data_IF_856451245857
#
_entry.id   IF_856451245857
#
_cell.length_a   1.000
_cell.length_b   1.000
_cell.length_c   1.000
_cell.angle_alpha   90.00
_cell.angle_beta   90.00
_cell.angle_gamma   90.00
#
_symmetry.space_group_name_H-M   'P 1'
#
loop_
_entity.id
_entity.type
_entity.pdbx_description
1 polymer ?
#
# COMPACT_ATOMS: atom_id res chain seq x y z
N UNK A 1 -2.14 29.49 14.26
CA UNK A 1 -3.22 30.50 13.85
C UNK A 1 -3.87 30.36 12.19
N UNK A 2 -5.02 30.58 12.17
CA UNK A 2 -5.63 29.86 10.79
C UNK A 2 -5.36 31.45 9.92
N UNK A 3 -5.09 31.37 9.00
CA UNK A 3 -5.28 32.86 7.93
C UNK A 3 -6.46 33.26 8.08
N UNK A 4 -6.90 34.59 8.34
CA UNK A 4 -8.58 35.49 7.96
C UNK A 4 -9.41 34.68 7.18
N UNK A 5 -10.17 34.45 7.49
CA UNK A 5 -11.70 34.33 6.74
C UNK A 5 -12.51 35.55 6.74
N UNK A 6 -13.05 35.93 5.47
CA UNK A 6 -14.06 36.82 5.69
C UNK A 6 -15.04 36.56 5.93
N UNK A 7 -15.43 36.19 7.01
CA UNK A 7 -16.61 35.61 7.96
C UNK A 7 -16.97 36.48 8.88
N UNK A 8 -18.20 37.56 8.79
CA UNK A 8 -18.72 38.19 10.10
C UNK A 8 -19.75 36.96 11.07
N UNK A 9 -18.58 37.21 12.30
CA UNK A 9 -18.91 36.22 13.00
C UNK A 9 -18.52 35.84 14.48
N UNK A 10 -18.60 36.86 15.46
CA UNK A 10 -17.58 36.54 16.97
C UNK A 10 -16.66 35.46 17.24
N UNK A 11 -16.70 34.65 16.43
CA UNK A 11 -15.84 33.05 17.25
C UNK A 11 -14.11 33.37 16.84
N UNK A 12 -13.71 34.32 16.25
CA UNK A 12 -12.55 34.43 15.71
C UNK A 12 -11.72 35.33 17.13
N UNK A 13 -12.36 36.14 17.80
CA UNK A 13 -11.46 36.89 18.80
C UNK A 13 -11.01 36.22 19.83
N UNK A 14 -10.82 35.15 20.41
CA UNK A 14 -10.22 34.50 21.39
C UNK A 14 -9.43 33.82 20.66
N UNK A 15 -9.16 33.37 19.78
CA UNK A 15 -8.24 32.91 18.63
C UNK A 15 -6.89 33.90 18.64
N UNK A 16 -7.50 34.94 17.92
CA UNK A 16 -6.97 36.34 17.56
C UNK A 16 -6.21 36.82 18.79
N UNK A 17 -6.90 36.78 19.80
CA UNK A 17 -5.91 37.15 21.67
C UNK A 17 -4.96 36.84 21.62
N UNK A 18 -5.03 34.75 21.66
CA UNK A 18 -4.51 34.04 21.61
C UNK A 18 -3.40 34.41 20.81
N UNK A 19 -3.40 34.36 19.61
CA UNK A 19 -2.08 34.33 18.34
C UNK A 19 -1.48 35.87 18.86
N UNK A 20 -2.30 36.91 19.06
CA UNK A 20 -1.48 38.30 18.82
C UNK A 20 -0.57 37.92 20.61
N UNK A 21 -1.09 37.33 21.28
CA UNK A 21 -0.45 37.06 22.74
C UNK A 21 0.58 36.26 22.67
N UNK A 22 0.69 34.96 21.33
CA UNK A 22 1.92 34.54 21.15
C UNK A 22 2.85 35.60 20.37
N UNK A 23 2.45 36.06 19.64
CA UNK A 23 3.34 36.61 19.42
C UNK A 23 4.04 37.99 19.67
N UNK A 24 3.52 38.68 20.62
CA UNK A 24 3.82 39.85 21.91
C UNK A 24 5.36 38.99 22.58
N UNK A 25 4.81 37.57 22.89
CA UNK A 25 5.76 36.60 23.78
C UNK A 25 6.91 36.43 22.84
N UNK A 26 7.06 36.04 21.53
CA UNK A 26 7.80 35.52 20.01
C UNK A 26 8.53 37.18 20.25
N UNK A 27 8.30 38.33 20.26
CA UNK A 27 8.77 39.24 19.94
C UNK A 27 9.39 39.82 21.54
N UNK A 28 9.33 39.41 22.43
CA UNK A 28 9.85 39.84 23.98
C UNK A 28 10.79 39.25 24.52
N UNK A 29 11.39 38.36 23.89
CA UNK A 29 12.22 37.46 24.39
C UNK A 29 14.15 37.91 23.90
N UNK A 30 13.93 39.42 23.34
CA UNK A 30 15.56 39.86 23.34
C UNK A 30 16.23 40.16 24.51
N UNK A 31 16.01 39.65 25.67
CA UNK A 31 16.77 39.52 27.02
C UNK A 31 16.94 37.62 27.37
N UNK A 32 16.23 36.63 26.89
CA UNK A 32 16.44 35.49 27.34
C UNK A 32 17.51 34.19 26.72
N UNK A 33 18.82 34.21 26.83
CA UNK A 33 19.43 33.78 25.46
C UNK A 33 19.46 32.31 26.41
N UNK A 34 19.06 31.04 25.29
CA UNK A 34 18.99 29.69 25.37
C UNK A 34 17.77 29.14 25.30
N UNK A 35 16.71 30.13 25.34
CA UNK A 35 15.03 28.99 24.63
C UNK A 35 14.63 29.36 23.35
N UNK A 36 14.80 28.11 22.75
CA UNK A 36 14.22 27.97 21.43
C UNK A 36 12.63 27.00 21.00
N UNK A 37 11.84 27.66 20.47
CA UNK A 37 10.42 27.74 20.24
C UNK A 37 10.09 26.61 19.15
N UNK A 38 9.70 25.06 19.23
CA UNK A 38 9.25 24.58 18.11
C UNK A 38 7.81 23.73 18.40
N UNK A 39 7.44 23.94 16.92
CA UNK A 39 5.67 23.48 16.71
C UNK A 39 6.06 22.79 15.53
N UNK A 40 4.61 22.12 15.61
CA UNK A 40 4.69 20.70 14.30
C UNK A 40 3.00 21.42 14.05
N UNK A 41 2.96 21.53 12.68
CA UNK A 41 1.98 21.48 11.75
C UNK A 41 1.64 20.75 10.62
N UNK A 42 0.40 20.00 10.34
CA UNK A 42 0.13 19.04 9.07
C UNK A 42 -0.50 20.20 7.98
N UNK A 43 -0.63 21.86 7.95
CA UNK A 43 -1.13 22.75 7.33
C UNK A 43 -0.46 23.86 7.57
N UNK A 44 0.95 23.97 6.80
CA UNK A 44 1.75 25.25 6.77
C UNK A 44 0.78 26.01 5.90
N UNK A 45 -0.29 25.76 5.16
CA UNK A 45 -1.08 27.03 4.14
C UNK A 45 -1.80 27.31 4.72
N UNK A 46 -2.51 27.14 6.10
CA UNK A 46 -3.57 27.84 6.59
C UNK A 46 -2.41 28.83 7.84
N UNK A 47 -1.06 28.61 8.02
CA UNK A 47 -0.64 29.64 9.08
C UNK A 47 -0.70 31.15 8.97
N UNK A 48 -1.20 31.70 9.99
CA UNK A 48 -1.09 33.35 9.42
C UNK A 48 0.09 33.32 9.43
N UNK A 49 0.71 34.01 8.44
CA UNK A 49 1.91 34.67 7.54
C UNK A 49 2.75 35.44 8.63
N UNK A 50 2.23 36.16 10.03
CA UNK A 50 2.64 36.69 10.93
C UNK A 50 3.60 36.06 11.39
N UNK A 51 3.36 34.55 11.94
CA UNK A 51 4.03 33.42 12.52
C UNK A 51 5.13 32.91 11.66
N UNK A 52 5.54 33.49 10.36
CA UNK A 52 6.62 32.92 9.72
C UNK A 52 7.50 34.09 9.22
N UNK A 53 7.37 34.95 9.95
CA UNK A 53 8.22 35.71 9.60
C UNK A 53 9.74 36.24 10.60
N UNK A 54 10.83 36.76 10.41
CA UNK A 54 11.65 36.43 11.04
C UNK A 54 11.67 37.18 12.35
N UNK A 55 12.76 36.15 13.14
CA UNK A 55 12.29 36.71 14.49
C UNK A 55 11.11 35.56 15.41
N UNK A 56 10.21 34.92 14.47
CA UNK A 56 9.62 34.27 14.95
C UNK A 56 9.66 32.54 14.57
N UNK A 57 8.95 32.40 14.09
CA UNK A 57 9.09 31.11 13.39
C UNK A 57 9.71 31.33 11.82
N UNK A 58 11.19 31.38 11.97
CA UNK A 58 11.57 31.74 10.34
C UNK A 58 12.13 30.44 10.29
N UNK A 59 12.94 29.22 10.73
CA UNK A 59 13.03 28.06 10.35
C UNK A 59 12.23 26.96 9.96
N UNK A 60 11.74 26.89 9.09
CA UNK A 60 10.40 25.51 8.27
C UNK A 60 11.57 24.34 8.17
N UNK A 61 11.22 23.12 8.96
CA UNK A 61 11.62 21.84 8.67
C UNK A 61 10.80 20.82 7.81
N UNK A 62 10.65 21.02 6.61
CA UNK A 62 9.33 20.00 6.28
C UNK A 62 10.18 17.94 6.66
N UNK A 63 9.31 17.14 7.35
CA UNK A 63 9.30 16.14 7.70
C UNK A 63 8.34 15.68 6.74
N UNK A 64 9.00 14.91 5.70
CA UNK A 64 8.02 14.23 4.71
C UNK A 64 8.24 12.72 5.19
N UNK A 65 7.19 11.47 4.57
CA UNK A 65 6.97 10.24 4.83
C UNK A 65 8.68 9.76 4.39
N UNK A 66 8.84 8.70 5.59
CA UNK A 66 10.08 8.22 5.23
C UNK A 66 10.24 7.20 3.56
N UNK A 67 11.19 7.18 3.02
CA UNK A 67 12.00 5.96 2.17
C UNK A 67 11.80 4.56 2.67
N UNK A 68 11.75 3.77 1.94
CA UNK A 68 12.11 2.49 2.38
C UNK A 68 13.39 2.02 3.23
N UNK A 69 14.48 3.14 2.96
CA UNK A 69 15.27 2.79 4.09
C UNK A 69 14.96 3.40 5.51
N UNK A 70 14.66 4.49 5.29
CA UNK A 70 14.07 5.37 6.82
C UNK A 70 12.95 4.37 7.50
N UNK A 71 12.35 3.32 6.49
CA UNK A 71 10.60 3.14 7.22
C UNK A 71 11.65 1.58 7.56
N UNK A 72 12.70 1.12 6.91
CA UNK A 72 13.82 -0.18 8.07
C UNK A 72 13.94 0.30 8.90
N UNK A 73 14.50 1.25 9.16
CA UNK A 73 15.15 1.69 10.38
C UNK A 73 14.39 2.39 11.29
N UNK A 74 13.14 2.76 11.09
CA UNK A 74 12.61 3.43 12.14
C UNK A 74 11.65 1.78 12.19
N UNK A 75 11.05 0.55 11.73
CA UNK A 75 11.05 -0.26 12.27
C UNK A 75 12.06 -1.30 12.78
N UNK A 76 13.22 -1.24 12.76
CA UNK A 76 13.97 -1.35 13.88
C UNK A 76 14.21 -0.82 15.61
N UNK A 77 14.22 0.60 14.98
CA UNK A 77 13.53 1.12 16.19
C UNK A 77 12.81 0.64 17.64
N UNK A 78 11.33 0.81 16.66
CA UNK A 78 10.48 -0.11 17.53
C UNK A 78 10.42 -1.38 17.37
N UNK A 79 11.08 -2.06 16.74
CA UNK A 79 11.10 -3.73 16.90
C UNK A 79 11.86 -4.50 18.55
N UNK A 80 12.87 -3.28 18.94
CA UNK A 80 13.58 -3.31 20.22
C UNK A 80 12.66 -3.42 21.14
N UNK A 81 11.53 -3.00 21.33
CA UNK A 81 10.61 -2.97 22.22
C UNK A 81 9.54 -4.65 22.40
N UNK A 82 9.97 -5.53 21.36
CA UNK A 82 8.89 -6.58 21.41
C UNK A 82 10.05 -7.82 20.97
N UNK A 83 10.11 -8.71 21.65
CA UNK A 83 10.76 -9.81 21.06
C UNK A 83 10.48 -10.41 19.73
N UNK A 84 11.42 -10.80 19.10
CA UNK A 84 11.30 -11.15 17.44
C UNK A 84 11.78 -12.02 17.51
N UNK A 85 11.72 -13.27 16.51
CA UNK A 85 12.47 -14.61 15.72
C UNK A 85 13.79 -13.87 14.67
N UNK A 86 14.56 -15.05 14.90
CA UNK A 86 16.21 -14.39 14.26
C UNK A 86 15.90 -14.69 12.78
N UNK A 87 14.54 -14.99 11.99
CA UNK A 87 14.20 -15.10 10.80
C UNK A 87 13.58 -14.02 10.01
N UNK A 88 13.51 -12.89 11.00
CA UNK A 88 12.84 -11.70 10.24
C UNK A 88 12.90 -11.07 9.62
N UNK A 89 12.61 -10.86 8.34
CA UNK A 89 13.56 -9.96 7.41
C UNK A 89 12.84 -8.75 7.33
N UNK A 90 13.29 -7.24 8.04
CA UNK A 90 12.81 -6.68 8.32
C UNK A 90 12.25 -5.41 6.43
N UNK A 91 13.21 -5.46 5.77
CA UNK A 91 13.46 -5.29 4.64
C UNK A 91 12.12 -5.64 3.79
N UNK A 92 11.60 -6.39 3.69
CA UNK A 92 10.87 -6.94 3.08
C UNK A 92 9.14 -6.25 3.23
N UNK A 93 9.17 -5.98 4.75
CA UNK A 93 7.95 -5.01 5.52
C UNK A 93 8.05 -4.03 5.38
N UNK A 94 9.09 -2.96 4.95
CA UNK A 94 9.28 -1.73 4.79
C UNK A 94 9.21 -1.59 3.44
N UNK A 95 9.68 -2.23 2.44
CA UNK A 95 9.19 -2.35 1.04
C UNK A 95 7.79 -2.85 0.27
N UNK A 96 7.11 -3.70 1.41
CA UNK A 96 5.80 -3.70 1.57
C UNK A 96 4.69 -2.12 2.22
N UNK A 97 5.50 -1.74 2.47
CA UNK A 97 4.33 -0.67 3.38
C UNK A 97 4.98 0.96 2.71
N UNK A 98 4.99 1.14 1.79
CA UNK A 98 4.79 2.38 0.83
C UNK A 98 3.94 3.52 1.65
N UNK A 99 4.40 4.55 1.62
CA UNK A 99 3.52 5.70 2.14
C UNK A 99 3.52 5.58 4.16
N UNK A 100 3.60 4.42 4.24
CA UNK A 100 3.34 4.53 6.03
C UNK A 100 4.07 5.78 6.84
N UNK A 101 3.57 6.36 7.27
CA UNK A 101 4.49 7.25 8.56
C UNK A 101 5.13 6.32 9.48
N UNK A 102 5.97 7.21 10.53
CA UNK A 102 6.46 6.29 11.56
C UNK A 102 5.62 6.01 12.52
N UNK A 103 4.41 6.41 12.75
CA UNK A 103 3.08 6.02 13.79
C UNK A 103 2.95 4.85 12.88
N UNK A 104 2.47 4.87 11.73
CA UNK A 104 2.03 3.25 11.08
C UNK A 104 2.63 2.01 11.37
N UNK A 105 3.91 2.46 10.99
CA UNK A 105 5.27 1.64 11.50
C UNK A 105 4.88 1.00 13.07
N UNK A 106 4.71 2.14 13.76
CA UNK A 106 4.79 1.61 15.00
C UNK A 106 3.43 0.75 15.51
N UNK A 107 2.37 1.23 14.71
CA UNK A 107 1.08 0.51 14.47
C UNK A 107 1.11 -0.82 14.07
N UNK A 108 2.10 -0.96 12.99
CA UNK A 108 2.29 -2.19 12.45
C UNK A 108 3.13 -3.53 13.35
N UNK A 109 3.66 -2.78 13.92
CA UNK A 109 4.96 -3.72 15.17
C UNK A 109 3.95 -4.19 16.45
N UNK A 110 2.85 -3.10 16.63
CA UNK A 110 2.16 -3.34 17.84
C UNK A 110 0.91 -4.44 17.39
N UNK A 111 0.64 -4.75 15.94
CA UNK A 111 -0.19 -5.26 15.94
C UNK A 111 0.08 -6.72 15.13
N UNK A 112 1.26 -6.90 15.01
CA UNK A 112 2.54 -8.33 15.01
C UNK A 112 2.43 -8.72 16.26
N UNK A 113 2.90 -8.13 16.96
CA UNK A 113 2.82 -8.75 18.67
C UNK A 113 1.34 -9.25 19.26
N UNK A 114 0.31 -8.61 18.96
CA UNK A 114 -1.09 -9.10 19.35
C UNK A 114 -1.07 -9.93 18.36
N UNK A 115 -0.79 -10.36 16.72
CA UNK A 115 -1.35 -11.51 16.78
C UNK A 115 -0.64 -12.74 17.09
N UNK A 116 1.04 -12.20 17.20
CA UNK A 116 1.59 -13.32 18.34
C UNK A 116 1.10 -13.83 19.23
N UNK A 117 0.65 -13.08 20.25
CA UNK A 117 0.13 -12.91 21.67
C UNK A 117 -1.34 -13.25 21.57
N UNK A 118 -2.11 -13.68 20.51
CA UNK A 118 -3.60 -14.23 20.46
C UNK A 118 -3.05 -15.54 20.14
N UNK A 119 -1.95 -16.16 19.36
CA UNK A 119 -1.52 -17.35 18.59
C UNK A 119 -0.50 -18.17 20.43
N UNK A 120 -0.35 -17.13 21.28
CA UNK A 120 0.56 -17.75 22.97
C UNK A 120 1.87 -17.87 22.37
N UNK A 121 2.26 -16.98 21.35
CA UNK A 121 3.81 -17.37 20.98
C UNK A 121 4.43 -16.43 21.73
N UNK A 122 5.59 -16.59 21.76
CA UNK A 122 6.85 -15.30 22.90
C UNK A 122 7.55 -14.83 22.51
N UNK A 123 7.44 -14.98 20.70
CA UNK A 123 7.98 -13.88 19.83
C UNK A 123 7.38 -13.81 18.65
N UNK A 124 7.88 -12.56 18.32
CA UNK A 124 7.16 -12.43 16.51
C UNK A 124 8.08 -12.74 15.76
N UNK A 125 6.89 -13.43 14.53
CA UNK A 125 7.70 -13.80 13.68
C UNK A 125 8.00 -13.29 12.27
N UNK A 126 7.83 -14.20 11.38
CA UNK A 126 8.05 -13.08 9.86
C UNK A 126 6.26 -13.21 9.37
N UNK A 127 6.10 -14.37 10.08
CA UNK A 127 4.27 -14.37 9.15
C UNK A 127 3.38 -13.50 10.11
N UNK A 128 3.59 -12.80 11.35
CA UNK A 128 2.90 -12.07 12.81
C UNK A 128 3.11 -11.05 11.82
N UNK A 129 4.23 -10.30 11.46
CA UNK A 129 4.63 -9.27 10.73
C UNK A 129 3.57 -8.98 9.32
N UNK A 130 3.88 -9.85 8.50
CA UNK A 130 3.17 -10.11 7.75
C UNK A 130 1.66 -9.96 7.14
N UNK A 131 1.06 -10.52 8.20
CA UNK A 131 -0.45 -10.78 8.65
C UNK A 131 -1.06 -9.58 9.26
N UNK A 132 -0.05 -8.47 9.98
CA UNK A 132 -0.56 -7.27 10.73
C UNK A 132 -0.06 -6.06 9.32
N UNK A 133 0.98 -6.72 8.47
CA UNK A 133 0.95 -5.20 7.00
C UNK A 133 -0.44 -6.00 6.69
N UNK A 134 -0.32 -7.10 6.36
CA UNK A 134 -1.88 -7.25 5.12
C UNK A 134 -2.91 -6.57 6.27
N UNK A 135 -3.50 -6.91 7.46
CA UNK A 135 -5.06 -6.23 7.71
C UNK A 135 -4.43 -4.62 8.15
N UNK A 136 -3.29 -4.03 8.20
CA UNK A 136 -3.49 -2.81 8.05
C UNK A 136 -3.52 -1.88 6.36
N UNK A 137 -3.00 -2.57 5.74
CA UNK A 137 -3.51 -2.09 3.66
C UNK A 137 -4.82 -2.49 3.36
N UNK A 138 -4.80 -3.88 4.17
CA UNK A 138 -6.51 -4.28 3.08
C UNK A 138 -7.38 -4.73 4.05
N UNK A 139 -7.35 -4.58 5.25
CA UNK A 139 -8.36 -4.94 6.23
C UNK A 139 -7.85 -6.08 6.84
N UNK A 140 -9.23 -6.58 7.95
CA UNK A 140 -8.88 -8.07 8.53
C UNK A 140 -9.65 -9.14 7.59
N UNK A 141 -9.14 -9.84 7.83
CA UNK A 141 -9.39 -11.11 7.18
C UNK A 141 -10.07 -11.56 7.29
N UNK A 142 -11.55 -12.21 6.36
CA UNK A 142 -12.58 -12.43 6.64
C UNK A 142 -13.26 -13.95 6.56
N UNK A 143 -12.52 -15.10 7.62
CA UNK A 143 -12.81 -16.32 7.59
C UNK A 143 -14.70 -16.25 7.99
N UNK A 144 -15.18 -16.12 7.88
CA UNK A 144 -16.37 -16.19 7.93
C UNK A 144 -17.38 -15.39 6.60
N UNK A 145 -16.57 -15.24 5.49
CA UNK A 145 -17.34 -14.94 4.19
C UNK A 145 -16.44 -16.59 3.30
N UNK A 146 -17.93 -17.32 3.20
CA UNK A 146 -17.51 -18.99 2.38
C UNK A 146 -17.42 -18.33 1.26
N UNK A 147 -16.92 -18.30 0.30
CA UNK A 147 -16.96 -18.59 -1.14
C UNK A 147 -16.93 -19.73 -1.79
N UNK A 148 -18.03 -19.85 -2.53
CA UNK A 148 -18.32 -20.64 -3.18
C UNK A 148 -17.13 -21.10 -3.79
N UNK A 149 -16.92 -22.57 -4.41
CA UNK A 149 -15.39 -23.26 -4.67
C UNK A 149 -15.58 -22.76 -5.81
N UNK A 150 -16.61 -22.08 -7.25
CA UNK A 150 -16.63 -21.72 -8.25
C UNK A 150 -15.83 -20.28 -8.32
N UNK A 151 -16.31 -19.11 -7.18
CA UNK A 151 -15.97 -18.21 -7.47
C UNK A 151 -14.33 -18.23 -6.65
N UNK A 152 -13.99 -19.26 -5.79
CA UNK A 152 -13.13 -19.49 -5.48
C UNK A 152 -11.92 -19.68 -6.33
N UNK A 153 -12.07 -20.11 -7.27
CA UNK A 153 -11.40 -20.86 -8.52
C UNK A 153 -11.55 -19.90 -9.68
N UNK A 154 -12.09 -18.92 -9.69
CA UNK A 154 -12.35 -18.07 -10.88
C UNK A 154 -11.44 -16.95 -10.39
N UNK A 155 -11.52 -16.85 -8.41
CA UNK A 155 -10.29 -15.86 -8.36
C UNK A 155 -9.19 -16.38 -8.48
N UNK A 156 -8.85 -17.71 -8.45
CA UNK A 156 -7.18 -17.78 -8.26
C UNK A 156 -6.35 -18.26 -9.50
N UNK A 157 -7.84 -18.19 -11.03
CA UNK A 157 -7.08 -17.59 -11.89
C UNK A 157 -6.96 -15.79 -12.52
N UNK A 158 -7.95 -14.96 -11.59
CA UNK A 158 -7.28 -13.98 -11.87
C UNK A 158 -6.05 -13.69 -11.53
N UNK A 159 -6.05 -14.10 -10.04
CA UNK A 159 -4.78 -13.25 -9.10
C UNK A 159 -3.61 -14.23 -10.03
N UNK A 160 -3.62 -15.45 -10.46
CA UNK A 160 -2.64 -15.77 -11.70
C UNK A 160 -2.29 -15.09 -12.44
N UNK A 161 -3.23 -14.39 -13.30
CA UNK A 161 -3.50 -13.48 -14.13
C UNK A 161 -2.59 -12.40 -13.97
N UNK A 162 -2.30 -11.93 -12.83
CA UNK A 162 -2.22 -10.70 -12.74
C UNK A 162 -0.01 -10.92 -12.53
N UNK A 163 -0.04 -11.93 -11.72
CA UNK A 163 1.65 -12.57 -11.23
C UNK A 163 1.79 -12.98 -12.22
N UNK A 164 1.43 -13.41 -13.56
CA UNK A 164 2.13 -14.36 -14.94
C UNK A 164 2.57 -12.88 -15.34
N UNK A 165 1.66 -12.45 -16.03
CA UNK A 165 1.61 -11.38 -16.91
C UNK A 165 2.81 -10.31 -16.15
N UNK A 166 2.86 -10.06 -15.19
CA UNK A 166 3.32 -8.63 -14.34
C UNK A 166 5.19 -9.61 -13.84
N UNK A 167 5.17 -10.88 -13.80
CA UNK A 167 6.57 -11.49 -14.11
C UNK A 167 7.39 -11.65 -15.31
N UNK A 168 6.30 -11.27 -16.33
CA UNK A 168 6.65 -11.66 -17.88
C UNK A 168 6.96 -10.37 -18.59
N UNK A 169 6.63 -9.09 -18.09
CA UNK A 169 6.65 -7.89 -18.48
C UNK A 169 7.99 -6.94 -17.73
N UNK A 170 8.96 -6.78 -18.88
CA UNK A 170 9.81 -5.79 -18.42
C UNK A 170 9.53 -4.39 -17.34
N UNK A 171 10.46 -4.47 -16.36
CA UNK A 171 10.79 -3.00 -15.70
C UNK A 171 9.27 -3.11 -14.59
N UNK A 172 8.67 -4.04 -14.62
CA UNK A 172 7.73 -4.47 -13.55
C UNK A 172 7.81 -4.51 -12.33
N UNK A 173 7.68 -4.36 -10.71
CA UNK A 173 7.68 -4.46 -9.73
C UNK A 173 7.89 -6.37 -9.81
N UNK A 174 8.88 -6.56 -8.88
CA UNK A 174 8.78 -8.58 -8.92
C UNK A 174 7.42 -8.36 -8.08
N UNK A 175 6.60 -9.63 -8.27
CA UNK A 175 5.78 -10.93 -7.46
C UNK A 175 6.17 -10.95 -6.25
N UNK A 176 5.93 -10.32 -5.07
CA UNK A 176 6.32 -11.19 -3.28
C UNK A 176 5.47 -12.42 -3.18
N UNK A 177 3.76 -11.91 -3.28
CA UNK A 177 2.79 -12.66 -2.87
C UNK A 177 1.88 -13.30 -3.56
N UNK A 178 1.13 -13.73 -3.64
CA UNK A 178 -0.34 -13.90 -4.53
C UNK A 178 -1.24 -14.92 -3.30
N UNK A 179 -1.99 -14.42 -3.08
CA UNK A 179 -3.51 -15.13 -2.00
C UNK A 179 -4.85 -14.80 -2.20
N UNK A 180 -5.63 -15.86 -2.47
CA UNK A 180 -7.21 -15.75 -2.49
C UNK A 180 -8.11 -15.75 -1.23
N UNK A 181 -7.58 -15.54 -0.06
CA UNK A 181 -8.05 -15.38 0.58
C UNK A 181 -8.47 -13.47 1.01
N UNK A 182 -9.84 -13.30 1.30
CA UNK A 182 -10.63 -12.28 1.04
C UNK A 182 -10.11 -11.51 2.18
N UNK A 183 -10.35 -10.04 2.02
CA UNK A 183 -9.47 -9.16 2.55
C UNK A 183 -10.17 -7.65 2.70
N UNK A 184 -11.12 -7.33 3.67
CA UNK A 184 -12.16 -6.21 3.24
C UNK A 184 -12.43 -5.84 2.32
N UNK A 185 -12.02 -5.09 1.08
CA UNK A 185 -13.19 -5.56 -0.31
C UNK A 185 -12.67 -6.52 -1.00
N UNK A 186 -11.39 -6.88 -1.09
CA UNK A 186 -10.67 -7.63 -1.99
C UNK A 186 -11.12 -9.40 -1.70
N UNK A 187 -11.43 -9.75 -3.12
CA UNK A 187 -11.95 -11.34 -3.19
C UNK A 187 -10.30 -11.96 -2.88
N UNK A 188 -9.01 -12.10 -3.82
CA UNK A 188 -7.78 -11.85 -3.70
C UNK A 188 -7.01 -10.71 -3.79
N UNK A 189 -5.72 -11.03 -3.80
CA UNK A 189 -4.35 -9.95 -4.04
C UNK A 189 -3.37 -10.31 -4.45
N UNK A 190 -2.47 -9.43 -5.75
CA UNK A 190 -1.28 -9.89 -5.85
C UNK A 190 -0.08 -8.88 -5.64
N UNK A 191 0.54 -8.93 -4.92
CA UNK A 191 1.33 -8.13 -4.35
C UNK A 191 2.66 -8.08 -5.03
N UNK A 192 2.37 -6.85 -5.53
CA UNK A 192 4.39 -6.38 -5.78
C UNK A 192 5.15 -5.51 -5.19
N UNK A 193 6.30 -5.87 -4.85
CA UNK A 193 7.03 -5.10 -3.92
C UNK A 193 8.13 -4.44 -5.01
N UNK A 194 8.20 -3.26 -5.01
CA UNK A 194 9.11 -2.19 -5.27
C UNK A 194 10.49 -2.53 -4.75
N UNK A 195 11.63 -3.15 -5.72
CA UNK A 195 13.13 -2.44 -4.82
C UNK A 195 13.65 -1.20 -4.04
N UNK A 196 13.26 -0.16 -4.54
CA UNK A 196 13.72 1.24 -4.03
C UNK A 196 12.31 1.74 -4.53
N UNK A 197 12.07 2.88 -3.80
CA UNK A 197 11.28 3.68 -4.10
C UNK A 197 11.83 4.31 -5.46
N UNK A 198 10.75 4.95 -6.18
CA UNK A 198 10.58 5.25 -7.71
C UNK A 198 10.26 6.71 -7.52
N UNK A 199 10.78 7.38 -7.81
CA UNK A 199 10.44 9.24 -8.08
C UNK A 199 9.81 9.53 -9.40
N UNK A 200 10.22 8.97 -10.08
CA UNK A 200 10.03 8.58 -11.74
C UNK A 200 9.92 7.23 -12.40
N UNK A 201 9.08 6.87 -13.30
CA UNK A 201 8.69 5.45 -13.98
C UNK A 201 8.89 6.32 -15.89
N UNK A 202 9.40 4.94 -16.30
CA UNK A 202 9.87 4.91 -17.57
C UNK A 202 7.88 5.04 -18.20
N UNK A 203 7.79 5.13 -19.60
CA UNK A 203 7.21 4.80 -20.00
C UNK A 203 6.78 2.90 -20.79
N UNK A 204 7.82 2.24 -20.20
CA UNK A 204 8.24 0.62 -20.29
C UNK A 204 7.02 0.27 -19.05
N UNK A 205 7.63 0.88 -18.25
CA UNK A 205 6.94 0.51 -16.61
C UNK A 205 5.72 0.56 -16.93
N UNK A 206 5.06 2.00 -16.74
CA UNK A 206 3.76 2.47 -17.09
C UNK A 206 2.98 1.48 -17.93
N UNK A 207 3.40 1.06 -19.33
CA UNK A 207 3.25 0.20 -20.45
C UNK A 207 2.69 -1.51 -19.62
N UNK A 208 4.22 -1.75 -18.77
CA UNK A 208 4.05 -3.02 -18.33
C UNK A 208 3.02 -3.13 -16.89
N UNK A 209 2.75 -2.37 -15.87
CA UNK A 209 1.79 -1.81 -15.02
C UNK A 209 0.58 -2.22 -15.47
N UNK A 210 -0.11 -1.16 -16.92
CA UNK A 210 -1.15 -1.22 -17.04
C UNK A 210 -1.44 -2.51 -17.88
N UNK A 211 -0.38 -3.78 -18.56
CA UNK A 211 -0.59 -4.85 -18.78
C UNK A 211 -0.82 -6.05 -18.01
N UNK A 212 0.22 -6.02 -16.45
CA UNK A 212 -0.24 -6.82 -15.20
C UNK A 212 -1.56 -6.20 -14.84
N UNK A 213 -2.27 -5.24 -14.61
CA UNK A 213 -3.91 -4.96 -14.13
C UNK A 213 -4.81 -5.45 -15.17
N UNK A 214 -4.46 -5.57 -16.40
CA UNK A 214 -5.41 -6.94 -17.30
C UNK A 214 -5.36 -8.50 -17.40
N UNK A 215 -4.37 -8.47 -16.73
CA UNK A 215 -3.89 -10.09 -16.61
C UNK A 215 -5.18 -11.11 -15.88
N UNK A 216 -5.93 -10.30 -14.59
CA UNK A 216 -6.65 -10.88 -13.72
C UNK A 216 -8.20 -11.31 -14.95
N UNK A 217 -8.43 -10.11 -15.55
CA UNK A 217 -9.69 -10.25 -16.51
C UNK A 217 -9.38 -11.43 -17.45
N UNK A 218 -8.57 -10.93 -18.04
CA UNK A 218 -8.05 -11.56 -19.56
C UNK A 218 -7.66 -13.25 -18.94
N UNK A 219 -7.31 -13.41 -18.22
CA UNK A 219 -7.05 -14.85 -17.31
C UNK A 219 -8.44 -15.50 -17.27
N UNK A 220 -9.76 -14.90 -16.52
CA UNK A 220 -11.00 -15.23 -16.32
C UNK A 220 -11.14 -15.58 -18.01
N UNK A 221 -11.24 -14.84 -18.73
CA UNK A 221 -11.76 -14.72 -20.29
C UNK A 221 -11.14 -15.77 -20.90
N UNK A 222 -9.99 -15.98 -20.70
CA UNK A 222 -9.39 -17.23 -21.80
C UNK A 222 -9.72 -18.62 -21.34
N UNK A 223 -9.93 -18.68 -19.72
CA UNK A 223 -10.28 -20.09 -18.97
C UNK A 223 -12.09 -19.71 -19.25
N UNK A 224 -12.64 -19.15 -18.91
CA UNK A 224 -13.95 -19.51 -18.65
C UNK A 224 -15.26 -18.89 -20.01
N UNK A 225 -14.65 -18.16 -20.59
CA UNK A 225 -15.29 -17.38 -22.02
C UNK A 225 -15.66 -16.12 -21.70
N UNK A 226 -15.78 -15.32 -22.27
CA UNK A 226 -16.72 -14.04 -21.98
C UNK A 226 -17.81 -14.17 -21.19
N UNK A 227 -18.64 -14.96 -21.38
CA UNK A 227 -19.70 -14.71 -21.00
C UNK A 227 -19.86 -14.96 -19.66
N UNK A 228 -18.11 -15.63 -18.71
CA UNK A 228 -18.56 -15.72 -17.22
C UNK A 228 -17.61 -14.69 -17.00
N UNK A 229 -17.01 -14.04 -17.81
CA UNK A 229 -16.20 -12.55 -17.04
C UNK A 229 -16.85 -11.97 -15.67
N UNK A 230 -16.00 -11.58 -14.82
CA UNK A 230 -16.60 -11.59 -13.66
C UNK A 230 -16.68 -9.18 -13.64
N UNK A 231 -17.34 -9.02 -12.36
CA UNK A 231 -17.32 -7.73 -11.71
C UNK A 231 -15.57 -7.55 -10.99
N UNK A 232 -14.82 -8.46 -10.96
CA UNK A 232 -14.30 -8.28 -9.94
C UNK A 232 -12.66 -7.42 -10.18
N UNK A 233 -12.60 -7.56 -11.55
CA UNK A 233 -11.62 -6.41 -12.59
C UNK A 233 -12.07 -4.84 -12.34
N UNK A 234 -12.61 -4.44 -11.69
CA UNK A 234 -13.68 -3.23 -12.05
C UNK A 234 -12.31 -1.98 -11.47
N UNK A 235 -11.97 -2.46 -10.08
CA UNK A 235 -10.81 -1.56 -9.91
C UNK A 235 -9.55 -1.80 -10.51
N UNK A 236 -9.20 -2.79 -11.85
CA UNK A 236 -7.78 -3.07 -12.10
C UNK A 236 -8.21 -2.05 -13.46
N UNK A 237 -9.29 -1.78 -14.04
CA UNK A 237 -9.55 -1.54 -15.70
C UNK A 237 -9.72 -0.02 -14.81
N UNK A 238 -9.69 0.54 -13.91
CA UNK A 238 -10.37 1.94 -13.28
C UNK A 238 -8.75 2.57 -13.33
N UNK A 239 -8.02 1.80 -12.53
CA UNK A 239 -6.20 2.24 -12.52
C UNK A 239 -5.55 1.95 -13.73
N UNK A 240 -5.90 0.60 -14.65
CA UNK A 240 -5.40 1.19 -15.51
C UNK A 240 -5.70 2.45 -16.62
N UNK A 241 -7.35 2.59 -17.02
CA UNK A 241 -7.66 3.86 -17.40
C UNK A 241 -7.38 5.33 -16.65
N UNK A 242 -6.84 4.95 -15.89
CA UNK A 242 -6.66 6.72 -15.06
C UNK A 242 -4.94 6.75 -15.69
N UNK A 243 -4.19 5.35 -15.41
CA UNK A 243 -2.57 5.42 -15.33
C UNK A 243 -2.20 5.62 -17.09
N UNK A 244 -3.44 5.21 -18.40
CA UNK A 244 -3.35 5.54 -19.62
C UNK A 244 -3.56 7.03 -19.92
N UNK A 245 -4.90 7.24 -18.66
CA UNK A 245 -4.78 9.22 -18.90
C UNK A 245 -4.02 9.55 -18.76
N UNK A 246 -3.11 9.96 -17.66
CA UNK A 246 -1.83 9.95 -17.38
C UNK A 246 -0.75 9.83 -18.08
N UNK A 247 -0.56 9.40 -18.62
CA UNK A 247 -0.12 8.92 -19.57
C UNK A 247 0.26 10.16 -20.58
N UNK A 248 -1.18 10.44 -20.81
CA UNK A 248 -1.42 10.65 -22.11
C UNK A 248 -1.48 12.09 -22.05
N UNK A 249 -2.60 13.06 -21.08
CA UNK A 249 -2.77 14.08 -20.97
C UNK A 249 -1.46 14.69 -19.56
N UNK A 250 -1.20 14.11 -18.75
CA UNK A 250 0.08 15.00 -17.82
C UNK A 250 1.45 14.61 -18.10
N UNK A 251 1.72 13.44 -18.54
CA UNK A 251 2.85 13.16 -18.53
C UNK A 251 3.51 13.16 -20.05
N UNK A 252 2.29 13.39 -20.86
CA UNK A 252 3.09 13.95 -22.45
C UNK A 252 3.83 12.52 -23.21
N UNK A 253 3.33 11.29 -22.54
CA UNK A 253 4.00 10.07 -23.15
C UNK A 253 3.39 9.56 -24.97
N UNK A 254 1.88 10.33 -25.43
CA UNK A 254 1.44 10.25 -26.78
C UNK A 254 2.44 11.34 -27.85
N UNK A 255 2.73 10.35 -28.90
CA UNK A 255 4.02 10.60 -30.03
C UNK A 255 2.73 12.04 -30.43
N UNK A 256 1.40 11.51 -30.63
CA UNK A 256 0.37 12.43 -31.57
C UNK A 256 0.21 13.74 -30.79
N UNK A 257 0.00 13.65 -29.45
CA UNK A 257 -0.28 14.77 -29.14
C UNK A 257 0.81 15.60 -27.95
N UNK A 258 2.20 14.80 -28.47
CA UNK A 258 3.38 15.62 -28.05
C UNK A 258 3.83 15.90 -26.19
N UNK A 259 4.52 16.41 -25.98
CA UNK A 259 4.82 16.58 -24.20
C UNK A 259 4.05 17.57 -24.08
N UNK A 260 2.81 18.30 -24.05
CA UNK A 260 2.14 18.87 -23.17
C UNK A 260 0.91 18.70 -22.25
N UNK A 261 0.69 19.37 -21.18
CA UNK A 261 -0.22 19.39 -20.07
C UNK A 261 -1.66 19.31 -20.84
N UNK A 262 -2.49 18.47 -20.55
CA UNK A 262 -3.31 18.90 -21.03
C UNK A 262 -4.78 19.01 -20.15
N UNK A 263 -4.03 18.14 -18.86
CA UNK A 263 -4.44 18.25 -17.69
C UNK A 263 -5.03 19.65 -16.51
N UNK A 264 -6.01 19.68 -16.11
CA UNK A 264 -5.59 21.13 -14.90
C UNK A 264 -5.48 20.33 -13.67
N UNK A 265 -3.79 21.16 -13.47
CA UNK A 265 -3.83 21.02 -11.84
C UNK A 265 -4.80 20.96 -11.29
N UNK A 266 -5.12 19.98 -10.37
CA UNK A 266 -5.90 19.88 -9.17
C UNK A 266 -5.12 20.84 -7.98
N UNK A 267 -4.43 21.78 -8.38
CA UNK A 267 -4.13 22.54 -7.37
C UNK A 267 -5.64 23.09 -6.59
N UNK A 268 -4.81 22.85 -4.76
CA UNK A 268 -5.64 23.22 -4.02
C UNK A 268 -6.87 24.26 -3.92
N UNK A 269 -7.86 24.14 -4.23
CA UNK A 269 -8.87 24.69 -4.14
C UNK A 269 -8.97 25.77 -3.39
N UNK A 270 -8.21 26.78 -3.34
CA UNK A 270 -8.25 27.95 -2.79
C UNK A 270 -9.48 28.71 -2.51
N UNK A 271 -9.89 28.75 -1.01
CA UNK A 271 -11.02 29.62 -0.79
C UNK A 271 -10.86 31.13 -0.93
N UNK A 272 -11.56 31.73 -2.52
CA UNK A 272 -11.28 33.04 -2.55
C UNK A 272 -11.14 33.60 -3.82
N UNK A 273 -10.08 32.96 -4.16
CA UNK A 273 -9.34 33.18 -5.52
C UNK A 273 -9.09 31.94 -6.79
N UNK A 274 -9.97 31.05 -6.99
CA UNK A 274 -9.76 30.54 -8.37
C UNK A 274 -11.27 31.08 -9.18
N UNK A 275 -11.51 31.40 -9.30
CA UNK A 275 -12.64 30.94 -10.96
C UNK A 275 -11.58 29.65 -11.58
N UNK A 276 -12.83 28.87 -11.64
CA UNK A 276 -12.31 27.73 -12.41
C UNK A 276 -11.82 27.77 -13.49
N UNK A 277 -10.82 27.98 -13.62
CA UNK A 277 -10.31 28.49 -15.20
C UNK A 277 -10.93 26.96 -15.75
N UNK A 278 -11.22 26.60 -15.87
CA UNK A 278 -11.52 25.27 -16.65
C UNK A 278 -10.51 25.93 -18.23
N UNK A 279 -9.58 24.88 -18.39
CA UNK A 279 -8.87 24.81 -19.36
C UNK A 279 -9.91 23.72 -20.38
N UNK A 280 -10.82 24.70 -21.29
CA UNK A 280 -11.57 23.60 -21.85
C UNK A 280 -10.73 23.13 -23.13
N UNK A 281 -10.15 22.29 -23.11
CA UNK A 281 -9.45 21.29 -23.95
C UNK A 281 -10.85 21.24 -25.32
N UNK A 282 -10.52 21.82 -26.59
CA UNK A 282 -11.16 22.04 -27.80
C UNK A 282 -11.34 20.36 -28.33
N UNK A 283 -12.78 20.30 -28.55
CA UNK A 283 -13.73 19.01 -28.59
C UNK A 283 -12.92 17.82 -29.88
N UNK A 284 -12.26 18.28 -30.35
CA UNK A 284 -11.24 17.46 -31.33
C UNK A 284 -9.55 16.66 -30.88
N UNK A 285 -9.08 17.93 -29.73
CA UNK A 285 -8.24 17.57 -28.97
C UNK A 285 -8.85 16.43 -27.93
N UNK A 286 -10.02 16.50 -27.01
CA UNK A 286 -10.95 15.62 -26.68
C UNK A 286 -10.59 14.17 -26.95
N UNK A 287 -11.30 14.53 -28.55
CA UNK A 287 -11.67 13.45 -28.97
C UNK A 287 -10.09 12.32 -29.51
N UNK A 288 -9.16 13.41 -29.59
CA UNK A 288 -7.55 12.76 -29.76
C UNK A 288 -7.31 12.15 -28.34
N UNK A 289 -7.74 12.56 -27.47
CA UNK A 289 -6.61 12.14 -26.22
C UNK A 289 -7.47 10.68 -25.95
N UNK A 290 -8.81 10.66 -26.13
CA UNK A 290 -9.97 9.30 -25.53
C UNK A 290 -8.97 8.50 -26.67
N UNK A 291 -9.08 8.63 -28.34
CA UNK A 291 -8.64 7.59 -28.68
C UNK A 291 -6.63 7.12 -28.41
N UNK A 292 -6.34 8.15 -27.88
CA UNK A 292 -4.96 7.58 -27.65
C UNK A 292 -4.51 7.02 -26.00
N UNK A 293 -5.72 7.54 -25.10
CA UNK A 293 -6.19 6.46 -24.10
C UNK A 293 -6.11 5.19 -24.57
N UNK A 294 -7.38 4.58 -25.38
CA UNK A 294 -7.87 3.42 -25.80
C UNK A 294 -6.63 2.47 -26.34
N UNK A 295 -5.46 3.70 -27.45
CA UNK A 295 -4.57 2.78 -28.44
C UNK A 295 -3.66 2.42 -26.99
N UNK A 296 -3.43 2.84 -26.09
CA UNK A 296 -2.71 2.52 -24.82
C UNK A 296 -3.41 1.61 -23.90
N UNK A 297 -4.27 1.13 -23.74
CA UNK A 297 -5.18 0.06 -23.23
C UNK A 297 -5.21 -1.05 -24.18
N UNK A 298 -5.52 -0.98 -25.41
CA UNK A 298 -5.37 -1.81 -26.67
C UNK A 298 -4.52 -2.90 -26.78
N UNK A 299 -3.21 -1.90 -26.55
CA UNK A 299 -2.02 -2.18 -26.61
C UNK A 299 -1.60 -3.31 -25.85
N UNK A 300 -1.73 -2.60 -24.33
CA UNK A 300 -1.42 -3.82 -23.28
C UNK A 300 -2.56 -4.86 -22.72
N UNK A 301 -3.52 -4.93 -23.11
CA UNK A 301 -4.44 -5.90 -22.91
C UNK A 301 -3.99 -6.56 -24.16
N UNK A 302 -3.69 -6.44 -25.48
CA UNK A 302 -3.37 -7.80 -26.43
C UNK A 302 -2.27 -8.41 -26.03
N UNK A 303 -1.38 -7.90 -25.37
CA UNK A 303 0.35 -7.85 -24.85
C UNK A 303 -0.06 -9.21 -23.74
N UNK A 304 -0.63 -8.60 -23.05
CA UNK A 304 -1.41 -9.48 -21.20
C UNK A 304 -1.89 -10.76 -21.90
N UNK A 305 -2.44 -10.80 -23.30
CA UNK A 305 -3.69 -11.74 -23.34
C UNK A 305 -2.88 -12.82 -24.70
N UNK A 306 -1.51 -12.35 -25.10
CA UNK A 306 -0.69 -13.07 -25.91
C UNK A 306 0.70 -14.06 -24.72
N UNK A 307 0.57 -12.97 -24.01
CA UNK A 307 1.64 -13.80 -22.85
C UNK A 307 0.56 -15.11 -21.86
N UNK A 308 -0.42 -14.59 -21.82
CA UNK A 308 -1.34 -15.57 -21.13
C UNK A 308 -1.63 -16.99 -21.62
N UNK A 309 -2.04 -16.80 -23.31
CA UNK A 309 -2.38 -17.83 -23.79
C UNK A 309 -0.92 -18.87 -24.25
N UNK A 310 0.58 -17.74 -24.08
CA UNK A 310 1.41 -18.58 -24.51
C UNK A 310 2.21 -19.33 -23.01
N UNK A 311 1.17 -19.32 -22.09
CA UNK A 311 1.82 -19.31 -20.88
C UNK A 311 0.80 -20.49 -19.70
N UNK A 312 -0.77 -20.59 -20.55
CA UNK A 312 -1.86 -21.32 -20.26
C UNK A 312 -1.42 -22.42 -19.16
N UNK A 313 -0.57 -23.45 -19.15
CA UNK A 313 -0.46 -24.35 -18.57
C UNK A 313 0.17 -23.87 -17.28
N UNK A 314 1.11 -22.66 -17.21
CA UNK A 314 1.77 -22.30 -15.73
C UNK A 314 0.31 -21.29 -15.55
N UNK A 315 -0.75 -20.56 -16.16
CA UNK A 315 -1.60 -20.63 -15.55
C UNK A 315 -2.45 -21.35 -14.47
N UNK A 316 -2.90 -22.38 -15.24
CA UNK A 316 -3.60 -23.52 -14.70
C UNK A 316 -2.83 -24.67 -13.49
N UNK A 317 -1.64 -24.54 -13.31
CA UNK A 317 -0.71 -25.05 -12.44
C UNK A 317 -0.69 -23.72 -11.39
N UNK A 318 -0.57 -22.47 -11.71
CA UNK A 318 -0.84 -21.55 -10.27
C UNK A 318 -2.20 -21.34 -9.96
N UNK A 319 -2.65 -21.50 -10.31
CA UNK A 319 -4.40 -21.56 -10.21
C UNK A 319 -4.62 -23.01 -9.20
N UNK A 320 -4.34 -23.82 -9.90
CA UNK A 320 -4.11 -25.27 -8.61
C UNK A 320 -3.60 -24.99 -7.49
N UNK A 321 -1.90 -24.86 -7.12
CA UNK A 321 -1.20 -24.36 -6.22
C UNK A 321 -2.20 -23.11 -5.45
N UNK A 322 -2.66 -22.22 -5.96
CA UNK A 322 -3.83 -21.21 -4.71
C UNK A 322 -4.73 -21.85 -4.43
N UNK A 323 -5.49 -22.99 -5.46
CA UNK A 323 -6.86 -23.55 -4.74
C UNK A 323 -6.11 -24.50 -3.53
N UNK A 324 -4.87 -24.88 -3.86
CA UNK A 324 -4.72 -26.28 -2.76
C UNK A 324 -4.56 -25.26 -1.19
N UNK A 325 -3.44 -23.90 -1.23
CA UNK A 325 -2.25 -23.54 -0.30
C UNK A 325 -3.09 -22.21 -0.01
N UNK A 326 -3.90 -21.52 -0.78
CA UNK A 326 -4.35 -20.35 -0.78
C UNK A 326 -3.59 -19.03 -0.68
N UNK A 327 -2.08 -19.39 -0.33
CA UNK A 327 -1.29 -18.09 -0.82
C UNK A 327 0.13 -19.00 -1.37
N UNK A 328 0.63 -18.22 -2.39
CA UNK A 328 1.85 -18.73 -2.76
C UNK A 328 2.74 -17.15 -2.69
N UNK A 329 3.91 -17.57 -2.30
CA UNK A 329 4.98 -16.84 -2.30
C UNK A 329 6.05 -16.97 -3.85
N UNK A 330 6.77 -15.95 -3.68
CA UNK A 330 7.73 -15.35 -4.62
C UNK A 330 8.33 -17.01 -5.10
N UNK A 331 9.17 -17.67 -4.05
CA UNK A 331 9.56 -18.94 -4.53
C UNK A 331 8.82 -20.35 -5.32
N UNK A 332 8.03 -20.32 -4.58
CA UNK A 332 6.88 -20.75 -5.21
C UNK A 332 6.06 -20.62 -6.81
N UNK A 333 6.19 -19.46 -6.71
CA UNK A 333 5.90 -18.79 -7.79
C UNK A 333 6.39 -18.97 -9.26
N UNK A 334 8.53 -18.74 -8.91
CA UNK A 334 9.33 -19.08 -9.46
C UNK A 334 9.62 -20.74 -9.69
N UNK A 335 8.53 -21.31 -8.99
CA UNK A 335 9.26 -22.92 -9.25
C UNK A 335 7.68 -22.93 -10.82
N UNK A 336 6.89 -22.64 -10.19
CA UNK A 336 5.67 -22.82 -11.17
C UNK A 336 6.06 -22.01 -12.63
N UNK A 337 6.70 -21.08 -12.59
CA UNK A 337 7.44 -20.44 -13.68
C UNK A 337 8.21 -20.97 -14.66
N UNK A 338 9.29 -22.02 -13.93
CA UNK A 338 9.68 -22.67 -14.64
C UNK A 338 9.47 -23.93 -15.05
N UNK A 339 8.16 -24.10 -14.96
CA UNK A 339 7.51 -26.06 -15.07
C UNK A 339 7.95 -26.45 -14.04
N UNK A 340 8.61 -26.35 -12.65
CA UNK A 340 8.58 -27.48 -11.63
C UNK A 340 7.38 -27.09 -10.88
N UNK A 341 7.45 -28.76 -10.33
CA UNK A 341 6.38 -28.79 -8.90
C UNK A 341 6.52 -27.91 -7.66
N UNK A 342 5.67 -27.13 -7.40
CA UNK A 342 5.63 -26.06 -6.11
C UNK A 342 5.97 -26.71 -5.19
N UNK A 343 6.88 -26.24 -4.64
CA UNK A 343 6.87 -27.06 -2.85
C UNK A 343 6.16 -26.37 -2.29
N UNK A 344 6.14 -27.18 -0.99
CA UNK A 344 5.04 -26.74 0.09
C UNK A 344 5.72 -25.19 0.75
N UNK A 345 4.93 -25.09 1.30
CA UNK A 345 4.80 -23.43 2.04
C UNK A 345 6.04 -23.59 2.97
N UNK A 346 6.39 -22.56 3.60
CA UNK A 346 7.40 -22.74 4.89
C UNK A 346 6.14 -23.18 5.93
N UNK A 347 6.46 -24.17 6.61
CA UNK A 347 5.78 -24.41 8.00
C UNK A 347 4.79 -25.12 7.61
N UNK A 348 4.33 -25.55 6.39
CA UNK A 348 3.64 -26.47 5.69
C UNK A 348 3.97 -28.30 6.72
N UNK A 349 3.35 -28.38 7.68
CA UNK A 349 3.17 -29.88 8.08
C UNK A 349 1.62 -30.49 7.72
N UNK A 350 1.53 -31.63 6.51
CA UNK A 350 0.26 -32.15 6.59
C UNK A 350 0.09 -32.88 7.31
N UNK A 351 0.52 -32.87 8.35
CA UNK A 351 -0.67 -33.58 9.58
C UNK A 351 -1.54 -33.36 10.03
N UNK A 352 -2.54 -34.17 10.33
CA UNK A 352 -3.80 -33.96 11.13
C UNK A 352 -3.25 -33.40 12.49
N UNK A 353 -4.02 -32.55 13.13
CA UNK A 353 -3.20 -32.40 14.54
C UNK A 353 -3.73 -34.08 15.32
N UNK A 354 -3.09 -34.54 15.85
CA UNK A 354 -3.06 -35.24 16.84
C UNK A 354 -4.69 -34.94 17.96
N UNK A 355 -5.38 -35.46 17.82
CA UNK A 355 -6.36 -35.23 19.06
C UNK A 355 -6.15 -36.35 19.32
N UNK A 356 -5.52 -36.30 20.75
CA UNK A 356 -5.18 -37.26 22.08
C UNK A 356 -4.42 -36.37 22.53
N UNK A 357 -4.88 -35.39 23.34
CA UNK A 357 -4.09 -34.74 24.56
C UNK A 357 -5.29 -35.72 25.93
N UNK A 358 -4.88 -36.37 26.01
CA UNK A 358 -4.91 -36.78 27.73
C UNK A 358 -4.65 -35.86 28.69
N UNK A 359 -5.86 -36.06 29.25
CA UNK A 359 -6.32 -34.70 30.20
C UNK A 359 -5.38 -36.06 31.53
N UNK A 360 -4.32 -36.27 31.82
CA UNK A 360 -3.71 -36.29 33.54
C UNK A 360 -2.06 -35.92 33.13
N UNK A 361 -1.86 -34.69 34.04
CA UNK A 361 -0.75 -34.73 35.06
C UNK A 361 -0.69 -32.85 35.20
N UNK A 362 -1.63 -32.64 35.91
CA UNK A 362 -0.84 -31.47 37.24
C UNK A 362 0.15 -31.39 37.88
N UNK A 363 1.16 -31.71 37.68
CA UNK A 363 2.16 -31.81 38.91
C UNK A 363 3.07 -31.26 38.89
N UNK A 364 3.71 -29.74 39.56
CA UNK A 364 4.42 -29.21 40.26
C UNK A 364 5.71 -29.38 39.61
N UNK A 365 6.24 -28.27 38.94
CA UNK A 365 7.79 -27.36 39.65
C UNK A 365 7.86 -26.22 39.89
N UNK A 366 9.06 -26.07 40.33
CA UNK A 366 8.96 -24.44 41.29
C UNK A 366 9.34 -23.80 40.44
N UNK A 367 9.50 -22.18 41.31
CA UNK A 367 10.14 -21.17 40.80
C UNK A 367 11.67 -20.79 40.11
N UNK A 368 11.74 -20.62 39.38
CA UNK A 368 13.09 -19.16 39.18
C UNK A 368 13.20 -18.97 37.74
N UNK A 369 12.59 -18.25 37.26
CA UNK A 369 13.49 -16.81 36.31
C UNK A 369 12.45 -16.02 35.28
N UNK A 370 12.45 -14.36 36.10
CA UNK A 370 12.74 -13.58 35.37
C UNK A 370 11.59 -13.08 34.97
N UNK A 371 10.18 -12.34 34.70
CA UNK A 371 9.28 -12.02 34.08
C UNK A 371 10.01 -11.06 33.44
N UNK A 372 10.04 -10.75 32.69
CA UNK A 372 9.19 -9.50 31.48
C UNK A 372 8.35 -10.27 30.92
N UNK A 373 6.80 -9.88 31.47
CA UNK A 373 5.52 -9.51 30.99
C UNK A 373 5.25 -8.73 29.86
N UNK A 374 5.19 -9.10 28.90
CA UNK A 374 4.59 -7.91 28.26
C UNK A 374 2.65 -7.59 28.42
N UNK A 375 2.83 -6.49 28.55
CA UNK A 375 1.48 -6.11 29.49
C UNK A 375 1.05 -4.48 29.88
N UNK A 376 1.84 -3.69 29.43
CA UNK A 376 1.46 -2.79 29.27
C UNK A 376 1.35 -1.29 28.13
N UNK A 377 -0.09 -1.30 28.19
CA UNK A 377 -0.30 -0.43 26.35
C UNK A 377 0.70 0.64 26.50
N UNK A 378 1.21 0.87 25.17
CA UNK A 378 1.86 2.38 24.93
C UNK A 378 0.96 3.46 25.66
N UNK A 379 0.95 3.93 26.49
CA UNK A 379 0.57 5.75 26.20
C UNK A 379 1.42 6.32 25.99
N UNK A 380 0.70 7.25 24.85
CA UNK A 380 1.43 8.42 23.94
C UNK A 380 1.33 9.34 25.07
N UNK A 381 3.11 9.55 25.39
CA UNK A 381 2.82 11.08 25.86
C UNK A 381 3.95 11.61 24.32
#
# INVERSE_FOLDING_TARGET
GRQRGAGLGGGNDEREQTLNQLLVEMDGFEGNEGIIVIAATNRPDVLDKALLRPGRFDRQVTVGLPDVKGREQILNVHMKKVPFDDDVQVKYIAQGTPGFSGADLANLINEAALFAARMNKRVVNMSDLEKAKDKLIMGAERHTMVMDEKEKTMTAYHEAGHAIVGKLVPEHDPVYKVSIMPRGRALGVTMFLPERDQYSASKQKLDSMISSLYGGRIAEEVVFGWEQVSTGASNDIERATELARNMVTKWGLSQRLGPLSYSEEEGEVFLGRSVTQHKTVAEETSHTIDEEIRSFIDRNYERAERLLKENIDILHAMAAALMKYETIDKYQIDDLMNRIPVRDPQGWDDKPPRGDVKADEVASVDEKKTEKKIGQAAEQS
#
